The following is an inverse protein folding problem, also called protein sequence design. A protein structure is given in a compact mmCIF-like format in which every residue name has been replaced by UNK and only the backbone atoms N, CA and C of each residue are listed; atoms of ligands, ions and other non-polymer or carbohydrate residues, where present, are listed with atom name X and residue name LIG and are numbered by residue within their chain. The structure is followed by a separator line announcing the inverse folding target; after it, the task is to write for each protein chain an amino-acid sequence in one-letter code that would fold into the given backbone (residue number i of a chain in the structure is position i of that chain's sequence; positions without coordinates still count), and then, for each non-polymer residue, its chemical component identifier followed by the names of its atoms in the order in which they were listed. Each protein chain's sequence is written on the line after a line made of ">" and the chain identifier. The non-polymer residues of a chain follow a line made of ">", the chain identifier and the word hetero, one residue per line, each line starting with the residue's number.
data_IF_534054681527
#
_entry.id   IF_534054681527
#
_cell.length_a   1.000
_cell.length_b   1.000
_cell.length_c   1.000
_cell.angle_alpha   90.00
_cell.angle_beta   90.00
_cell.angle_gamma   90.00
#
_symmetry.space_group_name_H-M   'P 1'
#
loop_
_entity.id
_entity.type
_entity.pdbx_description
1 polymer ?
#
# COMPACT_ATOMS: atom_id res chain seq x y z
N UNK A 1 -15.71 25.40 -7.29
CA UNK A 1 -15.60 25.52 -5.57
C UNK A 1 -16.60 25.37 -4.87
N UNK A 2 -17.96 25.86 -4.87
CA UNK A 2 -19.21 26.85 -4.79
C UNK A 2 -19.93 24.94 -3.98
N UNK A 3 -20.39 24.03 -4.96
CA UNK A 3 -20.90 22.82 -4.76
C UNK A 3 -20.36 22.00 -4.38
N UNK A 4 -19.19 22.18 -4.02
CA UNK A 4 -18.40 20.74 -2.53
C UNK A 4 -19.04 21.47 -1.46
N UNK A 5 -18.35 23.10 -1.66
CA UNK A 5 -18.98 23.47 0.11
C UNK A 5 -20.34 23.65 0.24
N UNK A 6 -21.02 23.80 -0.61
CA UNK A 6 -22.99 24.04 -0.03
C UNK A 6 -23.13 21.89 -0.21
N UNK A 7 -22.23 21.11 -0.99
CA UNK A 7 -22.69 19.69 -0.51
C UNK A 7 -22.46 19.28 1.15
N UNK A 8 -21.00 19.81 1.84
CA UNK A 8 -20.74 19.56 2.89
C UNK A 8 -21.47 19.88 4.02
N UNK A 9 -22.02 21.24 3.85
CA UNK A 9 -22.56 21.90 5.10
C UNK A 9 -23.95 21.80 5.03
N UNK A 10 -24.51 21.11 4.05
CA UNK A 10 -25.92 20.34 4.18
C UNK A 10 -25.84 19.18 4.56
N UNK A 11 -24.84 18.20 4.45
CA UNK A 11 -24.50 16.77 5.01
C UNK A 11 -23.41 16.50 6.19
N UNK A 12 -23.21 18.00 6.50
CA UNK A 12 -22.12 17.02 7.62
C UNK A 12 -22.35 16.36 8.82
N UNK A 13 -23.90 16.90 9.47
CA UNK A 13 -24.39 16.01 10.13
C UNK A 13 -24.03 14.58 10.00
N UNK A 14 -24.77 14.02 9.00
CA UNK A 14 -23.96 12.59 8.26
C UNK A 14 -22.90 12.06 8.40
N UNK A 15 -22.12 13.34 7.75
CA UNK A 15 -20.35 12.67 8.11
C UNK A 15 -20.10 12.62 9.80
N UNK A 16 -20.49 13.88 10.44
CA UNK A 16 -20.29 13.19 12.04
C UNK A 16 -20.62 12.13 12.44
N UNK A 17 -21.96 11.90 12.49
CA UNK A 17 -22.53 10.84 13.34
C UNK A 17 -22.65 9.09 12.53
N UNK A 18 -21.99 9.33 11.15
CA UNK A 18 -21.15 8.25 10.14
C UNK A 18 -20.16 7.82 11.17
N UNK A 19 -19.34 9.17 11.22
CA UNK A 19 -17.64 9.20 12.05
C UNK A 19 -17.78 8.35 13.05
N UNK A 20 -18.75 8.99 13.89
CA UNK A 20 -19.08 8.22 15.09
C UNK A 20 -19.60 7.14 15.73
N UNK A 21 -20.21 6.40 14.78
CA UNK A 21 -20.61 5.05 14.10
C UNK A 21 -19.56 3.92 14.13
N UNK A 22 -18.38 4.70 13.04
CA UNK A 22 -17.61 4.25 12.47
C UNK A 22 -16.11 3.62 12.75
N UNK A 23 -15.73 4.78 13.98
CA UNK A 23 -14.99 5.11 14.90
C UNK A 23 -14.59 3.80 15.50
N UNK A 24 -15.92 3.84 16.44
CA UNK A 24 -15.78 2.72 17.69
C UNK A 24 -15.41 1.24 16.71
N UNK A 25 -16.63 0.75 16.10
CA UNK A 25 -16.61 -0.08 15.22
C UNK A 25 -15.06 -0.52 14.26
N UNK A 26 -13.89 0.22 13.71
CA UNK A 26 -12.94 0.35 13.83
C UNK A 26 -12.09 0.08 14.65
N UNK A 27 -12.03 0.84 15.97
CA UNK A 27 -11.54 0.60 16.49
C UNK A 27 -11.57 -0.67 17.75
N UNK A 28 -12.43 -1.48 17.22
CA UNK A 28 -13.13 -3.02 17.90
C UNK A 28 -12.03 -3.77 16.99
N UNK A 29 -12.19 -3.54 15.44
CA UNK A 29 -12.01 -3.94 14.42
C UNK A 29 -10.71 -4.24 14.12
N UNK A 30 -9.95 -3.04 14.99
CA UNK A 30 -8.14 -3.04 14.84
C UNK A 30 -7.48 -4.04 14.26
N UNK A 31 -7.58 -5.10 15.12
CA UNK A 31 -6.83 -6.36 15.06
C UNK A 31 -7.02 -6.88 13.08
N UNK A 32 -8.02 -6.66 13.07
CA UNK A 32 -8.24 -6.74 11.70
C UNK A 32 -8.16 -6.12 10.19
N UNK A 33 -8.35 -4.68 11.08
CA UNK A 33 -8.85 -3.75 10.16
C UNK A 33 -7.22 -3.12 9.44
N UNK A 34 -6.36 -2.96 10.31
CA UNK A 34 -4.57 -2.71 10.60
C UNK A 34 -3.96 -3.71 9.30
N UNK A 35 -3.99 -4.93 9.23
CA UNK A 35 -3.36 -5.02 8.28
C UNK A 35 -4.16 -4.94 6.77
N UNK A 36 -5.76 -4.81 6.63
CA UNK A 36 -6.13 -5.29 5.65
C UNK A 36 -6.08 -3.99 4.84
N UNK A 37 -6.37 -2.42 5.93
CA UNK A 37 -5.79 -0.95 5.49
C UNK A 37 -4.69 -1.15 4.72
N UNK A 38 -3.03 -1.59 5.34
CA UNK A 38 -1.90 -1.62 4.79
C UNK A 38 -1.65 -2.45 3.27
N UNK A 39 -2.34 -3.61 3.36
CA UNK A 39 -2.27 -4.29 2.45
C UNK A 39 -3.12 -3.47 1.19
N UNK A 40 -4.38 -2.64 1.22
CA UNK A 40 -5.14 -1.87 0.39
C UNK A 40 -4.13 -0.88 0.09
N UNK A 41 -3.19 -0.37 1.00
CA UNK A 41 -2.44 0.60 0.46
C UNK A 41 -0.90 0.07 -0.26
N UNK A 42 -0.28 -1.08 -0.18
CA UNK A 42 0.56 -1.43 -0.92
C UNK A 42 0.00 -2.03 -2.30
N UNK A 43 -1.31 -2.24 -2.82
CA UNK A 43 -1.89 -2.70 -4.12
C UNK A 43 -2.17 -0.99 -4.72
N UNK A 44 -2.19 -0.31 -3.76
CA UNK A 44 -2.73 0.69 -4.48
C UNK A 44 -1.35 1.89 -5.08
N UNK A 45 -0.69 1.88 -4.69
CA UNK A 45 0.78 2.05 -4.89
C UNK A 45 1.80 0.91 -5.41
N UNK A 46 1.33 -0.32 -5.60
CA UNK A 46 1.83 -1.20 -6.86
C UNK A 46 0.52 -0.71 -8.04
N UNK A 47 -0.58 -0.67 -8.00
CA UNK A 47 -1.42 0.08 -9.08
C UNK A 47 -0.88 0.98 -9.99
N UNK A 48 -0.67 2.09 -9.21
CA UNK A 48 -0.53 3.42 -9.02
C UNK A 48 1.23 3.26 -10.26
N UNK A 49 1.74 2.27 -9.54
CA UNK A 49 3.70 2.02 -10.31
C UNK A 49 3.46 1.45 -11.60
N UNK A 50 2.57 0.26 -11.68
CA UNK A 50 2.12 0.21 -12.86
C UNK A 50 1.70 0.96 -13.81
N UNK A 51 0.51 1.59 -13.76
CA UNK A 51 0.21 2.86 -14.33
C UNK A 51 1.09 3.60 -14.89
N UNK A 52 2.03 4.09 -13.95
CA UNK A 52 3.06 5.38 -14.59
C UNK A 52 3.75 4.93 -15.52
N UNK A 53 4.34 3.17 -14.97
CA UNK A 53 5.07 2.56 -16.49
C UNK A 53 4.14 2.16 -17.45
N UNK A 54 3.21 2.00 -17.76
CA UNK A 54 2.46 1.70 -18.51
C UNK A 54 2.20 3.08 -19.51
N UNK A 55 2.20 3.95 -19.21
CA UNK A 55 2.04 5.15 -19.75
C UNK A 55 3.51 5.94 -19.99
N UNK A 56 4.27 5.38 -19.31
CA UNK A 56 5.66 5.58 -19.88
C UNK A 56 6.41 4.83 -21.29
N UNK A 57 5.73 3.60 -21.19
CA UNK A 57 5.35 2.23 -22.76
C UNK A 57 4.94 3.06 -23.40
N UNK A 58 3.53 3.76 -23.16
CA UNK A 58 3.03 3.62 -24.58
C UNK A 58 3.26 5.24 -25.05
N UNK A 59 4.13 6.10 -24.00
CA UNK A 59 4.89 7.53 -24.58
C UNK A 59 5.59 7.18 -25.60
N UNK A 60 6.40 5.92 -24.92
CA UNK A 60 8.02 5.48 -25.79
C UNK A 60 7.43 4.46 -26.99
N UNK A 61 6.66 4.26 -26.90
CA UNK A 61 6.19 3.35 -28.36
C UNK A 61 5.81 4.71 -29.61
N UNK A 62 4.70 5.21 -28.69
CA UNK A 62 4.02 6.31 -29.80
C UNK A 62 5.62 7.46 -30.26
N UNK A 63 6.57 7.89 -28.89
CA UNK A 63 7.32 8.40 -29.79
C UNK A 63 8.70 7.55 -30.96
N UNK A 64 8.75 5.88 -30.31
CA UNK A 64 9.14 5.55 -31.29
C UNK A 64 8.73 5.65 -32.71
N UNK A 65 7.15 5.39 -32.72
CA UNK A 65 6.43 5.36 -33.70
C UNK A 65 6.80 6.55 -34.92
N UNK A 66 6.70 7.47 -34.09
CA UNK A 66 6.40 9.34 -34.42
C UNK A 66 7.93 9.06 -34.92
N UNK A 67 9.69 8.57 -34.98
CA UNK A 67 10.54 9.05 -34.96
C UNK A 67 10.96 7.71 -36.31
N UNK A 68 10.70 6.60 -36.05
CA UNK A 68 10.68 5.51 -37.24
C UNK A 68 10.02 5.96 -38.23
N UNK A 69 8.71 6.27 -38.19
CA UNK A 69 7.57 6.61 -40.10
C UNK A 69 9.16 8.29 -40.18
N UNK A 70 9.31 7.65 -41.47
CA UNK A 70 10.18 8.34 -42.75
C UNK A 70 9.03 8.89 -43.41
N UNK A 71 7.56 9.11 -42.78
CA UNK A 71 6.45 10.11 -44.16
C UNK A 71 6.70 11.50 -43.55
N UNK A 72 6.32 11.88 -45.02
CA UNK A 72 6.52 13.24 -45.05
C UNK A 72 5.65 13.96 -43.75
N UNK A 73 6.81 15.11 -43.60
CA UNK A 73 6.50 16.34 -42.72
C UNK A 73 5.25 16.67 -43.14
N UNK A 74 4.36 17.73 -42.39
CA UNK A 74 3.59 18.20 -41.98
C UNK A 74 4.56 19.82 -42.68
N UNK A 75 3.95 20.89 -42.82
CA UNK A 75 4.91 22.34 -42.37
C UNK A 75 4.72 22.67 -40.74
N UNK A 76 3.83 22.08 -40.35
CA UNK A 76 3.86 21.73 -38.80
C UNK A 76 4.81 21.40 -38.20
N UNK A 77 5.98 20.20 -38.99
CA UNK A 77 7.07 19.40 -37.73
C UNK A 77 6.35 17.90 -37.73
N UNK A 78 4.88 17.98 -37.90
CA UNK A 78 4.36 16.52 -37.04
C UNK A 78 3.82 15.37 -38.44
N UNK A 79 4.24 14.24 -38.39
CA UNK A 79 3.98 13.45 -39.22
C UNK A 79 2.07 13.47 -39.44
N UNK A 80 1.60 13.38 -40.85
CA UNK A 80 0.47 13.50 -40.83
C UNK A 80 -0.51 11.96 -40.38
N UNK A 81 -0.12 11.02 -40.08
CA UNK A 81 -0.22 10.24 -39.38
C UNK A 81 0.29 10.11 -37.97
N UNK A 82 0.20 10.72 -37.25
CA UNK A 82 0.95 10.70 -35.86
C UNK A 82 -0.38 10.18 -34.86
N UNK A 83 0.07 8.91 -34.86
CA UNK A 83 -0.86 7.72 -33.81
C UNK A 83 -1.44 9.11 -32.39
N UNK A 84 -2.58 9.34 -31.99
CA UNK A 84 -3.45 10.00 -31.08
C UNK A 84 -3.11 8.88 -29.78
N UNK A 85 -2.85 7.98 -29.65
CA UNK A 85 -2.02 7.26 -28.73
C UNK A 85 -1.76 7.74 -27.48
N UNK A 86 -2.50 7.83 -25.93
CA UNK A 86 -2.26 7.99 -25.05
C UNK A 86 -3.31 7.74 -23.77
N UNK A 87 -2.26 6.96 -23.01
CA UNK A 87 -3.07 6.53 -21.31
C UNK A 87 -3.15 8.06 -20.60
N UNK A 88 -4.38 7.80 -19.83
CA UNK A 88 -5.06 9.51 -19.30
C UNK A 88 -4.42 8.80 -17.78
N UNK A 89 -3.34 10.20 -17.27
CA UNK A 89 -3.03 10.11 -16.26
C UNK A 89 -3.11 10.40 -14.87
N UNK A 90 -4.38 10.74 -14.73
CA UNK A 90 -5.95 11.27 -13.74
C UNK A 90 -6.94 10.00 -13.70
N UNK A 91 -7.75 10.05 -14.87
CA UNK A 91 -8.55 9.40 -15.21
C UNK A 91 -8.22 7.64 -15.12
N UNK A 92 -8.43 7.41 -14.17
CA UNK A 92 -7.85 5.98 -13.54
C UNK A 92 -8.98 5.25 -14.45
N UNK A 93 -9.18 4.19 -15.48
CA UNK A 93 -9.93 3.12 -15.95
C UNK A 93 -10.75 3.74 -16.75
N UNK A 94 -10.93 4.93 -17.17
CA UNK A 94 -12.00 5.35 -17.90
C UNK A 94 -11.89 4.91 -19.52
N UNK A 95 -12.61 4.05 -20.46
CA UNK A 95 -12.20 3.48 -21.10
C UNK A 95 -12.10 4.12 -22.38
N UNK A 96 -13.17 5.56 -22.38
CA UNK A 96 -13.24 6.48 -23.57
C UNK A 96 -11.82 7.02 -23.82
N UNK A 97 -10.99 7.50 -22.68
CA UNK A 97 -9.65 8.04 -22.39
C UNK A 97 -8.73 7.35 -23.00
N UNK A 98 -8.96 5.60 -23.22
CA UNK A 98 -7.73 5.22 -24.15
C UNK A 98 -7.80 5.32 -25.24
N UNK A 99 -7.08 5.09 -25.94
CA UNK A 99 -5.95 5.43 -27.29
C UNK A 99 -4.76 4.73 -27.46
N UNK A 100 -4.88 3.65 -28.02
CA UNK A 100 -5.75 2.55 -28.45
C UNK A 100 -6.93 2.16 -27.78
N UNK A 101 -7.78 1.36 -27.79
CA UNK A 101 -8.42 0.52 -26.49
C UNK A 101 -7.67 -1.18 -25.52
N UNK A 102 -7.05 -1.37 -26.60
CA UNK A 102 -6.19 -2.66 -26.23
C UNK A 102 -5.57 -2.46 -25.18
N UNK A 103 -5.08 -0.70 -24.66
CA UNK A 103 -3.80 -1.15 -23.57
C UNK A 103 -4.90 -1.13 -22.56
N UNK A 104 -6.06 -0.51 -22.58
CA UNK A 104 -6.63 -1.11 -21.43
C UNK A 104 -6.82 -2.10 -20.84
N UNK A 105 -7.38 -3.27 -21.72
CA UNK A 105 -7.38 -4.51 -21.31
C UNK A 105 -6.00 -5.00 -20.98
N UNK A 106 -4.73 -4.48 -21.27
CA UNK A 106 -3.51 -4.63 -21.04
C UNK A 106 -2.84 -4.22 -19.35
N UNK A 107 -3.76 -3.40 -19.73
CA UNK A 107 -3.78 -2.95 -18.04
C UNK A 107 -4.66 -3.18 -17.16
N UNK A 108 -5.58 -3.56 -17.48
CA UNK A 108 -6.24 -4.82 -16.36
C UNK A 108 -6.23 -5.93 -16.12
N UNK A 109 -5.28 -6.45 -17.52
CA UNK A 109 -4.81 -7.60 -16.95
C UNK A 109 -3.40 -7.72 -16.50
N UNK A 110 -2.41 -6.78 -16.35
CA UNK A 110 -1.03 -6.39 -15.43
C UNK A 110 -2.07 -6.47 -13.75
N UNK A 111 -2.80 -5.65 -13.54
CA UNK A 111 -3.80 -5.01 -12.54
C UNK A 111 -4.09 -6.68 -11.40
N UNK A 112 -5.01 -6.92 -12.77
CA UNK A 112 -5.20 -8.68 -11.79
C UNK A 112 -4.09 -9.33 -11.50
N UNK A 113 -2.51 -9.75 -12.05
CA UNK A 113 -1.61 -10.46 -12.10
C UNK A 113 -1.07 -9.38 -10.91
N UNK A 114 -0.95 -8.41 -10.43
CA UNK A 114 -0.45 -7.56 -9.28
C UNK A 114 -1.29 -7.82 -8.25
N UNK A 115 -2.41 -8.37 -8.05
CA UNK A 115 -3.26 -8.26 -6.98
C UNK A 115 -3.12 -10.06 -6.73
N UNK A 116 -3.01 -10.80 -7.85
CA UNK A 116 -2.56 -12.28 -7.89
C UNK A 116 -1.50 -12.20 -6.77
N UNK A 117 -0.47 -11.41 -7.68
CA UNK A 117 1.29 -11.63 -7.15
C UNK A 117 0.90 -11.31 -5.56
N UNK A 118 0.51 -10.26 -5.43
CA UNK A 118 0.34 -9.66 -3.77
C UNK A 118 -0.25 -10.55 -3.14
N UNK A 119 -1.40 -11.18 -3.39
CA UNK A 119 -1.97 -12.68 -2.76
C UNK A 119 -0.75 -13.88 -2.18
N UNK A 120 -0.85 -14.04 -3.58
CA UNK A 120 0.42 -15.77 -3.47
C UNK A 120 1.57 -15.24 -2.87
N UNK A 121 2.31 -14.11 -2.91
CA UNK A 121 4.14 -13.77 -2.32
C UNK A 121 3.84 -13.12 -0.63
N UNK A 122 2.77 -12.37 -0.60
CA UNK A 122 2.59 -11.78 0.47
C UNK A 122 1.26 -12.12 1.28
N UNK A 123 0.64 -13.60 1.52
CA UNK A 123 -0.49 -13.48 2.64
C UNK A 123 -0.13 -13.20 3.56
N UNK A 124 -1.23 -12.87 3.85
CA UNK A 124 -1.24 -11.28 5.37
C UNK A 124 -0.92 -12.03 6.68
N UNK A 125 0.34 -12.05 6.92
CA UNK A 125 1.09 -12.48 8.42
C UNK A 125 0.43 -11.31 9.12
N UNK A 126 -0.60 -11.71 9.99
CA UNK A 126 -1.02 -10.58 11.35
C UNK A 126 0.10 -10.99 11.87
N UNK A 127 1.19 -9.66 11.83
CA UNK A 127 2.22 -10.11 13.30
C UNK A 127 1.67 -10.00 14.35
N UNK A 128 1.35 -11.31 14.67
CA UNK A 128 1.58 -11.42 16.30
C UNK A 128 2.42 -10.71 17.37
N UNK A 129 1.71 -9.81 17.67
CA UNK A 129 2.32 -9.49 18.79
C UNK A 129 2.72 -9.69 20.35
N UNK A 130 4.42 -9.85 20.10
CA UNK A 130 5.21 -10.60 21.03
C UNK A 130 5.01 -10.54 22.62
N UNK A 131 4.15 -11.17 22.92
CA UNK A 131 3.41 -10.92 24.09
C UNK A 131 4.72 -10.29 25.23
N UNK A 132 4.79 -8.98 25.45
CA UNK A 132 5.57 -8.57 26.36
C UNK A 132 5.39 -8.78 27.85
N UNK A 133 4.70 -9.35 28.32
CA UNK A 133 4.64 -10.36 29.38
C UNK A 133 5.36 -11.58 29.56
N UNK A 134 5.67 -12.33 28.65
CA UNK A 134 7.03 -13.34 28.70
C UNK A 134 7.86 -12.87 28.89
N UNK A 135 8.69 -12.11 27.96
CA UNK A 135 10.07 -10.98 28.03
C UNK A 135 10.05 -10.39 29.24
N UNK A 136 9.30 -9.92 30.12
CA UNK A 136 9.54 -9.28 31.72
C UNK A 136 9.03 -10.79 32.65
N UNK A 137 8.82 -11.79 32.49
CA UNK A 137 8.99 -13.48 33.08
C UNK A 137 10.42 -13.88 33.17
N UNK A 138 10.92 -14.01 31.55
CA UNK A 138 11.98 -14.37 31.45
C UNK A 138 13.20 -13.65 32.46
N UNK A 139 13.49 -12.42 32.13
CA UNK A 139 14.47 -11.63 32.69
C UNK A 139 14.08 -11.81 34.53
N UNK A 140 13.37 -11.92 34.84
CA UNK A 140 13.27 -12.81 36.58
C UNK A 140 13.62 -13.59 36.94
N UNK A 141 13.82 -14.63 35.68
CA UNK A 141 14.22 -15.89 36.55
C UNK A 141 15.63 -15.96 35.83
N UNK A 142 16.41 -15.34 35.11
CA UNK A 142 18.04 -15.48 34.34
C UNK A 142 18.46 -14.41 35.71
N UNK A 143 17.86 -13.65 36.60
CA UNK A 143 18.93 -12.61 36.97
C UNK A 143 18.95 -13.63 38.59
N UNK A 144 17.88 -14.30 39.04
CA UNK A 144 17.46 -14.94 40.32
C UNK A 144 18.57 -16.26 40.21
N UNK A 145 18.72 -16.74 39.29
CA UNK A 145 19.43 -17.95 38.59
C UNK A 145 21.19 -17.57 38.92
N UNK A 146 21.28 -15.79 38.08
CA UNK A 146 22.92 -15.94 38.18
C UNK A 146 23.26 -14.87 39.49
N UNK A 147 22.59 -14.84 40.65
CA UNK A 147 22.94 -14.41 42.13
C UNK A 147 23.83 -15.29 42.92
N UNK A 148 25.23 -15.41 42.56
CA UNK A 148 26.20 -15.75 43.79
C UNK A 148 25.83 -14.91 44.55
N UNK A 149 24.99 -15.78 45.83
CA UNK A 149 24.97 -14.90 46.78
C UNK A 149 26.16 -15.78 47.22
N UNK A 150 27.02 -14.74 47.30
CA UNK A 150 28.58 -15.19 48.48
C UNK A 150 27.65 -15.08 49.61
N UNK A 151 27.52 -16.24 50.00
CA UNK A 151 27.45 -16.48 51.63
C UNK A 151 28.61 -15.44 52.68
N UNK A 152 28.27 -14.74 53.10
CA UNK A 152 28.97 -13.87 53.84
C UNK A 152 30.04 -14.76 55.08
N UNK A 153 30.98 -14.81 55.13
CA UNK A 153 31.91 -15.80 55.35
C UNK A 153 31.42 -16.08 57.32
N UNK A 154 31.21 -15.43 57.86
CA UNK A 154 30.59 -15.62 59.59
C UNK A 154 29.72 -16.60 59.03
N UNK A 155 29.00 -17.17 58.39
CA UNK A 155 27.52 -18.22 58.24
C UNK A 155 28.22 -19.44 58.58
N UNK A 156 29.85 -19.93 57.89
CA UNK A 156 30.68 -20.80 57.67
C UNK A 156 31.43 -21.20 59.35
N UNK A 157 31.38 -20.21 60.30
CA UNK A 157 32.18 -21.18 61.20
C UNK A 157 31.06 -21.07 62.33
N UNK A 158 29.55 -21.75 61.97
CA UNK A 158 28.87 -21.63 63.34
C UNK A 158 27.98 -23.30 62.80
N UNK A 159 28.64 -23.55 61.64
CA UNK A 159 27.93 -25.20 61.28
C UNK A 159 28.51 -25.89 61.58
N UNK A 160 29.77 -26.19 62.90
CA UNK A 160 30.28 -27.92 63.03
C UNK A 160 29.80 -27.38 64.87
N UNK A 161 29.50 -27.97 65.12
CA UNK A 161 29.43 -29.06 66.36
C UNK A 161 28.62 -30.01 66.31
#
# INVERSE_FOLDING_TARGET
>A
MDAVTAHLSEHYLYYIIGAAALLPVLYLTKRWSAPLVFYTLEIAVYLGLMHLVMWGLVGLTRWFAENSSMKALREDGKPIDAPDWGTPLLEFWQQEAYQPGWVYYVEIVAALLIIVLVWRYRPMRVQRRKDRRRAAAGKKKTDLSKGNVEIPDFAKRYGRR
#
